data_IF_777723401828
#
_entry.id   IF_777723401828
#
_cell.length_a   1.000
_cell.length_b   1.000
_cell.length_c   1.000
_cell.angle_alpha   90.00
_cell.angle_beta   90.00
_cell.angle_gamma   90.00
#
_symmetry.space_group_name_H-M   'P 1'
#
loop_
_entity.id
_entity.type
_entity.pdbx_description
1 polymer ?
#
# COMPACT_ATOMS: atom_id res chain seq x y z
N UNK A 1 -0.01 18.62 41.21
CA UNK A 1 -0.42 19.56 39.93
C UNK A 1 0.54 19.29 38.82
N UNK A 2 1.97 18.89 39.25
CA UNK A 2 2.88 18.75 37.88
C UNK A 2 2.05 17.48 37.11
N UNK A 3 1.41 16.47 37.63
CA UNK A 3 1.75 15.55 37.14
C UNK A 3 0.04 15.51 36.21
N UNK A 4 -1.03 16.34 36.39
CA UNK A 4 -1.74 16.87 35.55
C UNK A 4 -1.67 17.16 34.53
N UNK A 5 -0.60 18.58 34.35
CA UNK A 5 0.16 19.18 33.52
C UNK A 5 0.79 18.54 32.33
N UNK A 6 1.63 17.38 32.93
CA UNK A 6 1.89 16.61 31.84
C UNK A 6 1.46 15.32 31.11
N UNK A 7 0.27 15.12 31.55
CA UNK A 7 -1.06 14.43 31.18
C UNK A 7 -1.68 15.30 30.55
N UNK A 8 -2.19 16.54 30.27
CA UNK A 8 -2.60 17.63 29.64
C UNK A 8 -1.71 17.72 28.31
N UNK A 9 -0.45 18.34 28.45
CA UNK A 9 0.28 18.29 27.29
C UNK A 9 0.56 16.86 26.66
N UNK A 10 0.49 15.93 27.16
CA UNK A 10 0.20 14.80 26.24
C UNK A 10 -0.46 14.27 25.17
N UNK A 11 -1.63 14.75 25.70
CA UNK A 11 -3.15 14.91 25.32
C UNK A 11 -2.64 15.73 24.48
N UNK A 12 -2.76 16.70 24.30
CA UNK A 12 -2.98 18.09 23.04
C UNK A 12 -1.62 17.55 21.93
N UNK A 13 -0.52 16.97 22.74
CA UNK A 13 1.09 16.54 21.80
C UNK A 13 0.10 15.37 20.52
N UNK A 14 -0.54 14.90 21.24
CA UNK A 14 -1.48 13.62 20.88
C UNK A 14 -2.03 14.27 19.76
N UNK A 15 -3.36 14.96 20.11
CA UNK A 15 -4.44 15.30 19.43
C UNK A 15 -3.61 15.99 18.08
N UNK A 16 -2.55 17.28 18.54
CA UNK A 16 -1.77 17.61 16.91
C UNK A 16 -1.72 16.61 16.14
N UNK A 17 -0.45 15.62 16.56
CA UNK A 17 -0.18 14.67 15.73
C UNK A 17 -1.31 14.28 14.83
N UNK A 18 -2.23 13.13 15.26
CA UNK A 18 -3.55 12.71 14.98
C UNK A 18 -3.87 13.44 14.05
N UNK A 19 -4.27 14.87 14.56
CA UNK A 19 -4.76 15.70 13.35
C UNK A 19 -4.22 16.15 12.19
N UNK A 20 -2.71 15.96 12.22
CA UNK A 20 -1.67 16.44 11.22
C UNK A 20 -1.94 15.04 10.19
N UNK A 21 -1.41 13.83 11.19
CA UNK A 21 -1.50 12.62 10.50
C UNK A 21 -3.04 12.30 9.37
N UNK A 22 -3.99 13.01 9.86
CA UNK A 22 -5.55 12.28 8.98
C UNK A 22 -5.51 13.43 8.19
N UNK A 23 -4.67 14.65 8.23
CA UNK A 23 -4.47 15.81 6.97
C UNK A 23 -3.87 15.35 5.82
N UNK A 24 -2.87 14.67 6.35
CA UNK A 24 -1.25 14.63 5.33
C UNK A 24 -2.10 13.15 4.56
N UNK A 25 -2.99 12.00 5.40
CA UNK A 25 -3.88 11.23 5.05
C UNK A 25 -4.84 11.53 3.82
N UNK A 26 -5.75 12.67 4.05
CA UNK A 26 -6.56 12.84 2.89
C UNK A 26 -5.57 13.19 1.76
N UNK A 27 -4.56 13.74 2.05
CA UNK A 27 -3.62 14.38 0.59
C UNK A 27 -3.24 12.82 -0.38
N UNK A 28 -2.63 12.12 1.08
CA UNK A 28 -2.15 10.91 0.12
C UNK A 28 -3.37 10.12 -0.49
N UNK A 29 -4.84 10.02 -0.27
CA UNK A 29 -5.70 9.41 -0.82
C UNK A 29 -6.37 10.14 -2.00
N UNK A 30 -5.90 11.23 -1.85
CA UNK A 30 -6.53 11.87 -3.10
C UNK A 30 -5.47 11.60 -3.56
N UNK A 31 -4.25 11.94 -3.99
CA UNK A 31 -2.81 11.21 -4.86
C UNK A 31 -3.21 10.11 -5.29
N UNK A 32 -3.89 8.83 -4.47
CA UNK A 32 -4.18 7.55 -4.80
C UNK A 32 -5.26 7.04 -5.57
N UNK A 33 -6.16 8.10 -5.25
CA UNK A 33 -7.53 7.65 -6.25
C UNK A 33 -7.39 8.18 -7.86
N UNK A 34 -6.51 9.78 -7.89
CA UNK A 34 -5.83 10.27 -9.02
C UNK A 34 -4.96 9.41 -10.19
N UNK A 35 -3.92 9.14 -9.23
CA UNK A 35 -3.38 7.42 -10.10
C UNK A 35 -3.73 6.43 -10.41
N UNK A 36 -5.26 6.26 -9.65
CA UNK A 36 -6.12 4.87 -10.34
C UNK A 36 -7.10 4.68 -10.97
N UNK A 37 -7.24 6.51 -11.30
CA UNK A 37 -8.40 7.11 -11.97
C UNK A 37 -8.11 6.22 -13.53
N UNK A 38 -6.63 6.25 -13.99
CA UNK A 38 -6.39 5.98 -14.88
C UNK A 38 -6.27 4.56 -15.52
N UNK A 39 -6.84 4.05 -14.55
CA UNK A 39 -6.36 2.50 -15.19
C UNK A 39 -8.27 2.01 -14.78
N UNK A 40 -9.09 2.99 -13.64
CA UNK A 40 -10.46 2.78 -12.86
C UNK A 40 -11.19 1.83 -13.64
N UNK A 41 -10.87 2.07 -15.57
CA UNK A 41 -11.96 0.82 -15.97
C UNK A 41 -11.69 -0.69 -16.06
N UNK A 42 -10.30 -1.08 -15.57
CA UNK A 42 -9.76 -2.08 -15.58
C UNK A 42 -9.76 -2.75 -13.73
N UNK A 43 -9.20 -1.57 -13.07
CA UNK A 43 -9.49 -2.27 -11.53
C UNK A 43 -10.05 -1.04 -11.11
N UNK A 44 -10.58 -2.09 -9.69
CA UNK A 44 -11.07 -1.27 -8.44
C UNK A 44 -10.04 -0.81 -7.66
N UNK A 45 -9.62 0.16 -6.32
CA UNK A 45 -9.09 0.18 -5.44
C UNK A 45 -8.58 -1.05 -4.65
N UNK A 46 -9.74 -1.82 -3.99
CA UNK A 46 -9.27 -2.99 -4.03
C UNK A 46 -8.42 -4.12 -4.40
N UNK A 47 -9.19 -4.53 -5.87
CA UNK A 47 -8.67 -4.93 -6.72
C UNK A 47 -7.04 -4.83 -7.08
N UNK A 48 -6.97 -3.40 -6.69
CA UNK A 48 -5.42 -2.65 -7.15
C UNK A 48 -4.42 -3.07 -6.05
N UNK A 49 -5.18 -2.77 -4.30
CA UNK A 49 -4.27 -3.30 -3.64
C UNK A 49 -3.70 -4.69 -3.41
N UNK A 50 -4.99 -5.94 -3.98
CA UNK A 50 -4.77 -7.42 -3.89
C UNK A 50 -3.40 -7.20 -5.27
N UNK A 51 -3.17 -6.66 -6.77
CA UNK A 51 -2.07 -6.36 -7.09
C UNK A 51 -0.67 -5.96 -6.75
N UNK A 52 -1.06 -4.65 -5.73
CA UNK A 52 0.60 -4.38 -5.40
C UNK A 52 0.81 -5.09 -4.40
N UNK A 53 0.25 -6.14 -3.51
CA UNK A 53 0.24 -7.25 -2.67
C UNK A 53 0.83 -8.35 -3.03
N UNK A 54 0.32 -8.81 -4.46
CA UNK A 54 1.13 -9.99 -5.03
C UNK A 54 2.36 -9.36 -5.82
N UNK A 55 2.30 -8.01 -6.03
CA UNK A 55 3.77 -7.47 -6.65
C UNK A 55 4.84 -7.33 -5.88
N UNK A 56 4.49 -7.00 -4.45
CA UNK A 56 5.38 -7.16 -3.44
C UNK A 56 5.96 -8.35 -2.84
N UNK A 57 5.16 -9.35 -2.63
CA UNK A 57 5.04 -10.64 -2.34
C UNK A 57 5.42 -11.81 -3.13
N UNK A 58 5.65 -11.66 -4.35
CA UNK A 58 5.12 -12.83 -5.64
C UNK A 58 4.31 -13.63 -5.18
N UNK A 59 4.67 -14.33 -5.56
CA UNK A 59 3.20 -15.60 -5.65
C UNK A 59 2.60 -16.12 -4.20
N UNK A 60 1.44 -15.85 -3.81
CA UNK A 60 1.32 -16.19 -2.68
C UNK A 60 -0.50 -17.28 -2.36
N UNK A 61 -0.52 -17.78 -1.47
CA UNK A 61 -1.61 -18.32 -1.12
C UNK A 61 -2.96 -17.48 -0.84
N UNK A 62 -4.16 -17.98 -1.20
CA UNK A 62 -5.47 -17.85 -1.60
C UNK A 62 -5.70 -16.77 0.28
N UNK A 63 -5.28 -17.61 1.10
CA UNK A 63 -5.85 -17.40 2.30
C UNK A 63 -4.73 -16.46 2.71
N UNK A 64 -3.64 -16.42 2.73
CA UNK A 64 -2.35 -15.33 3.21
C UNK A 64 -2.79 -14.17 2.42
N UNK A 65 -2.73 -13.82 0.82
CA UNK A 65 -3.42 -12.82 0.37
C UNK A 65 -4.76 -12.52 0.91
N UNK A 66 -5.87 -12.72 1.74
CA UNK A 66 -6.93 -12.43 2.15
C UNK A 66 -6.64 -12.00 3.45
N UNK A 67 -5.67 -12.34 4.34
CA UNK A 67 -5.06 -12.12 5.79
C UNK A 67 -4.44 -10.62 5.33
N UNK A 68 -3.44 -10.26 4.54
CA UNK A 68 -2.88 -9.35 4.15
C UNK A 68 -3.52 -7.90 3.56
N UNK A 69 -4.85 -8.44 2.55
CA UNK A 69 -5.39 -7.46 2.82
C UNK A 69 -6.75 -7.22 3.92
N UNK A 70 -6.74 -7.95 4.77
CA UNK A 70 -7.91 -7.46 5.77
C UNK A 70 -9.02 -7.78 5.50
N UNK A 71 -9.41 -8.76 4.34
CA UNK A 71 -10.82 -9.37 4.10
C UNK A 71 -11.12 -10.76 4.63
N UNK A 72 -12.22 -11.16 4.11
CA UNK A 72 -11.90 -12.36 4.28
C UNK A 72 -12.07 -12.86 2.95
N UNK A 73 -12.14 -14.21 3.16
CA UNK A 73 -11.82 -15.32 1.99
C UNK A 73 -12.37 -15.67 0.81
N UNK A 74 -13.64 -15.50 0.91
CA UNK A 74 -14.44 -15.00 -0.34
C UNK A 74 -14.68 -13.89 -0.75
N UNK A 75 -14.66 -12.95 0.21
CA UNK A 75 -13.87 -11.78 -1.00
C UNK A 75 -12.95 -11.74 -1.61
N UNK A 76 -12.26 -12.02 -1.30
CA UNK A 76 -10.13 -12.66 -1.91
C UNK A 76 -10.65 -13.30 -3.06
N UNK A 77 -11.50 -14.39 -2.78
CA UNK A 77 -11.41 -15.32 -3.72
C UNK A 77 -12.45 -14.54 -5.10
N UNK A 78 -13.59 -13.74 -4.55
CA UNK A 78 -14.21 -12.86 -6.09
C UNK A 78 -13.42 -11.95 -6.45
N UNK A 79 -12.86 -11.24 -5.26
CA UNK A 79 -11.56 -10.21 -6.16
C UNK A 79 -10.83 -10.79 -7.50
N UNK A 80 -10.15 -12.27 -6.86
CA UNK A 80 -8.73 -13.10 -7.50
C UNK A 80 -9.76 -13.18 -8.85
N UNK A 81 -10.97 -13.88 -8.94
CA UNK A 81 -11.47 -14.27 -9.91
C UNK A 81 -11.80 -12.94 -11.06
N UNK A 82 -12.64 -12.04 -10.26
CA UNK A 82 -12.38 -10.75 -11.35
C UNK A 82 -10.92 -10.33 -11.90
N UNK A 83 -10.18 -10.31 -11.27
CA UNK A 83 -8.75 -10.11 -11.89
C UNK A 83 -7.77 -11.45 -12.68
N UNK A 84 -8.29 -12.06 -12.70
CA UNK A 84 -7.94 -13.78 -13.44
C UNK A 84 -8.72 -13.71 -14.91
N UNK A 85 -10.23 -13.18 -14.50
CA UNK A 85 -11.14 -12.94 -16.04
C UNK A 85 -10.03 -11.28 -17.14
N UNK A 86 -9.97 -10.79 -16.05
CA UNK A 86 -9.20 -9.52 -16.83
C UNK A 86 -7.19 -9.91 -17.06
N UNK A 87 -7.17 -11.16 -17.13
CA UNK A 87 -5.86 -11.72 -17.64
C UNK A 87 -4.98 -10.86 -16.48
N UNK A 88 -5.44 -10.28 -15.57
CA UNK A 88 -4.08 -9.82 -14.24
C UNK A 88 -3.47 -10.43 -13.50
N UNK A 89 -4.22 -11.41 -13.24
CA UNK A 89 -3.13 -12.58 -12.68
C UNK A 89 -3.18 -13.68 -12.86
N UNK A 90 -2.66 -14.68 -12.74
CA UNK A 90 -3.01 -16.24 -12.78
C UNK A 90 -3.05 -17.29 -11.50
N UNK A 91 -3.92 -17.85 -11.45
CA UNK A 91 -4.49 -18.99 -10.35
C UNK A 91 -3.66 -20.36 -10.78
N UNK A 92 -3.19 -20.58 -9.71
CA UNK A 92 -2.59 -22.33 -10.02
C UNK A 92 -2.78 -23.04 -8.95
N UNK A 93 -3.04 -24.50 -8.92
CA UNK A 93 -2.74 -25.52 -8.11
C UNK A 93 -1.83 -25.40 -7.68
N UNK A 94 -1.28 -25.14 -6.43
CA UNK A 94 -0.54 -25.69 -5.66
C UNK A 94 0.15 -27.04 -6.06
N UNK A 95 1.31 -27.72 -6.22
CA UNK A 95 1.91 -29.04 -6.59
C UNK A 95 1.82 -29.82 -5.58
N UNK A 96 2.43 -29.09 -4.26
CA UNK A 96 2.62 -29.84 -3.30
C UNK A 96 1.31 -29.86 -2.20
N UNK A 97 -0.09 -29.35 -2.58
CA UNK A 97 -1.25 -28.93 -1.92
C UNK A 97 -2.62 -28.79 -2.61
N UNK A 98 -2.57 -29.89 -3.17
CA UNK A 98 -3.72 -29.81 -4.21
C UNK A 98 -5.44 -29.22 -3.68
N UNK A 99 -5.90 -29.00 -2.58
CA UNK A 99 -6.33 -27.94 -1.82
C UNK A 99 -5.73 -26.75 -1.86
N UNK A 100 -4.62 -25.95 -1.89
CA UNK A 100 -4.46 -24.42 -2.35
C UNK A 100 -4.39 -23.71 -3.21
N UNK A 101 -4.46 -22.93 -3.42
CA UNK A 101 -4.45 -22.19 -5.01
C UNK A 101 -3.66 -21.12 -4.42
N UNK A 102 -2.66 -21.17 -5.50
CA UNK A 102 -1.38 -20.21 -5.53
C UNK A 102 -1.74 -19.17 -6.67
N UNK A 103 -1.81 -18.04 -6.46
CA UNK A 103 -1.86 -16.52 -6.93
C UNK A 103 -0.36 -15.72 -7.36
N UNK A 104 -0.49 -15.52 -8.89
CA UNK A 104 0.76 -14.43 -9.42
C UNK A 104 0.01 -13.65 -9.88
N UNK A 105 1.13 -12.66 -9.98
CA UNK A 105 0.65 -11.56 -11.52
C UNK A 105 1.35 -12.25 -12.87
N UNK A 106 0.54 -11.43 -13.78
CA UNK A 106 0.97 -11.82 -14.97
C UNK A 106 1.88 -10.67 -15.52
N UNK A 107 2.79 -10.60 -16.49
CA UNK A 107 2.66 -9.55 -16.98
C UNK A 107 2.08 -7.98 -17.27
N UNK A 108 0.77 -8.47 -17.38
CA UNK A 108 0.09 -6.88 -17.90
C UNK A 108 -0.65 -6.68 -16.35
N UNK A 109 -0.92 -7.79 -15.49
CA UNK A 109 -0.99 -7.03 -13.66
C UNK A 109 0.24 -6.48 -13.26
N UNK A 110 1.83 -6.98 -13.57
CA UNK A 110 2.64 -6.18 -13.10
C UNK A 110 2.67 -4.36 -13.60
N UNK A 111 2.36 -4.11 -15.14
CA UNK A 111 2.77 -3.14 -15.81
C UNK A 111 1.19 -2.20 -15.19
N UNK A 112 0.19 -2.55 -14.76
CA UNK A 112 -0.82 -1.77 -14.16
C UNK A 112 -0.39 -1.28 -12.95
N UNK A 113 0.27 -2.21 -11.98
CA UNK A 113 0.76 -1.63 -11.05
C UNK A 113 2.12 -0.80 -10.72
N UNK A 114 2.80 -0.70 -12.15
CA UNK A 114 3.99 -0.12 -12.59
C UNK A 114 3.61 1.42 -12.92
N UNK A 115 2.77 1.26 -13.61
CA UNK A 115 2.22 2.69 -14.23
C UNK A 115 1.43 3.44 -13.43
N UNK A 116 0.09 2.80 -12.38
CA UNK A 116 -0.08 3.42 -10.90
C UNK A 116 0.60 4.01 -10.18
N UNK A 117 1.76 3.28 -9.84
CA UNK A 117 2.83 3.96 -9.17
C UNK A 117 3.89 4.74 -9.58
N UNK A 118 4.25 5.06 -10.38
CA UNK A 118 4.80 6.05 -11.60
C UNK A 118 4.18 7.46 -11.42
N UNK A 119 2.80 7.40 -11.37
CA UNK A 119 2.33 8.47 -11.09
C UNK A 119 2.13 8.87 -9.94
N UNK A 120 1.78 8.31 -8.91
CA UNK A 120 1.88 8.19 -7.41
C UNK A 120 2.98 8.84 -7.11
N UNK A 121 4.43 8.14 -7.87
CA UNK A 121 5.58 8.97 -7.22
C UNK A 121 5.77 10.27 -7.94
N UNK A 122 5.29 10.72 -8.67
CA UNK A 122 5.85 12.03 -9.59
C UNK A 122 4.44 13.16 -8.78
N UNK A 123 3.49 12.74 -8.70
CA UNK A 123 2.54 13.81 -7.65
C UNK A 123 3.11 13.71 -6.33
N UNK A 124 3.83 12.85 -5.87
CA UNK A 124 4.80 13.10 -4.43
C UNK A 124 5.93 14.02 -4.50
N UNK A 125 6.72 13.58 -5.01
CA UNK A 125 8.34 14.40 -5.80
C UNK A 125 7.85 15.72 -6.22
N UNK A 126 6.58 15.81 -6.72
CA UNK A 126 6.11 17.16 -7.18
C UNK A 126 5.85 17.68 -5.81
N UNK A 127 5.38 17.11 -4.93
CA UNK A 127 5.13 18.18 -3.35
C UNK A 127 6.26 18.31 -2.89
N UNK A 128 7.23 16.91 -2.80
CA UNK A 128 8.14 17.12 -1.98
C UNK A 128 9.15 18.10 -2.03
N UNK A 129 9.26 18.38 -4.04
CA UNK A 129 10.13 19.49 -4.10
C UNK A 129 9.92 20.61 -3.87
N UNK A 130 9.24 21.21 -3.14
CA UNK A 130 8.67 22.24 -2.63
C UNK A 130 9.13 22.40 -0.93
N UNK A 131 8.99 21.52 -0.66
CA UNK A 131 9.96 21.31 0.85
C UNK A 131 11.10 21.62 0.88
N UNK A 132 11.64 22.76 2.26
CA UNK A 132 13.16 22.68 2.70
C UNK A 132 13.76 20.90 2.50
N UNK A 133 15.08 21.32 2.71
CA UNK A 133 15.93 19.81 3.05
C UNK A 133 16.03 19.61 4.32
N UNK A 134 15.55 20.67 5.15
CA UNK A 134 15.02 20.29 6.59
C UNK A 134 13.75 19.34 6.99
N UNK A 135 13.29 20.15 6.28
CA UNK A 135 11.55 19.12 6.42
C UNK A 135 11.30 17.65 5.60
N UNK A 136 12.24 17.40 4.64
CA UNK A 136 12.74 16.25 3.92
C UNK A 136 13.15 15.42 4.56
N UNK A 137 13.80 15.71 5.71
CA UNK A 137 14.52 15.07 6.64
C UNK A 137 13.40 14.87 7.84
N UNK A 138 13.15 15.49 8.32
CA UNK A 138 12.14 15.49 9.57
C UNK A 138 11.01 14.07 8.94
N UNK A 139 10.59 14.86 7.71
CA UNK A 139 9.35 13.76 6.64
C UNK A 139 9.89 12.38 7.25
N UNK A 140 11.22 12.43 6.53
CA UNK A 140 11.50 10.47 6.18
C UNK A 140 11.34 9.96 7.76
N UNK A 141 12.11 10.53 8.71
CA UNK A 141 12.47 10.02 9.92
C UNK A 141 10.70 9.67 10.76
N UNK A 142 9.80 10.45 10.10
CA UNK A 142 8.04 10.87 11.26
C UNK A 142 7.82 9.47 10.44
N UNK A 143 7.55 9.35 9.42
CA UNK A 143 7.06 8.53 8.58
C UNK A 143 7.67 6.54 8.89
N UNK A 144 8.97 7.13 8.50
CA UNK A 144 9.76 5.94 9.36
C UNK A 144 9.34 5.23 10.48
N UNK A 145 9.10 6.15 11.47
CA UNK A 145 8.40 5.51 12.72
C UNK A 145 6.99 5.78 13.12
N UNK A 146 6.41 6.28 12.01
CA UNK A 146 4.68 6.14 11.87
C UNK A 146 5.28 4.46 11.07
N UNK A 147 4.87 4.06 10.10
CA UNK A 147 4.87 3.21 9.23
C UNK A 147 5.48 1.62 10.16
N UNK A 148 6.07 1.83 10.86
CA UNK A 148 6.60 0.89 12.01
C UNK A 148 5.86 0.86 13.30
N UNK A 149 5.61 1.52 13.33
CA UNK A 149 4.45 1.36 14.85
C UNK A 149 2.89 1.03 14.14
N UNK A 150 2.54 1.41 12.92
CA UNK A 150 1.78 0.73 11.93
C UNK A 150 1.82 -0.63 11.91
N UNK A 151 2.70 -1.41 12.58
CA UNK A 151 3.49 -2.67 11.54
C UNK A 151 3.88 -2.88 10.06
N UNK A 152 3.85 -1.60 9.76
CA UNK A 152 4.18 -1.87 7.95
C UNK A 152 5.24 -2.30 7.82
N UNK A 153 6.17 -2.84 7.05
CA UNK A 153 7.38 -3.34 6.76
C UNK A 153 7.70 -2.30 6.24
N UNK A 154 9.11 -2.08 6.68
CA UNK A 154 10.01 -0.83 5.59
C UNK A 154 9.86 -1.43 4.41
N UNK A 155 9.99 -0.32 3.98
CA UNK A 155 10.47 -0.57 2.31
C UNK A 155 11.84 -1.02 1.63
N UNK A 156 12.19 -2.07 2.41
CA UNK A 156 13.60 -2.54 2.47
C UNK A 156 13.67 -3.70 1.27
N UNK A 157 14.91 -3.66 0.87
CA UNK A 157 15.63 -3.65 -0.76
C UNK A 157 14.60 -4.31 -1.56
N UNK A 158 13.36 -3.23 -1.48
CA UNK A 158 12.18 -2.74 -2.66
C UNK A 158 12.85 -1.52 -3.34
N UNK A 159 12.71 -1.91 -4.95
CA UNK A 159 12.74 -0.88 -5.82
C UNK A 159 12.64 0.45 -5.14
N UNK A 160 12.74 1.99 -5.44
CA UNK A 160 12.31 3.32 -4.69
C UNK A 160 10.64 3.30 -5.52
N UNK A 161 10.08 2.50 -6.15
CA UNK A 161 8.85 2.56 -6.35
C UNK A 161 8.29 1.25 -5.41
N UNK A 162 8.62 0.64 -4.88
CA UNK A 162 8.39 -0.59 -3.91
C UNK A 162 8.90 -2.04 -4.54
N UNK A 163 9.69 -1.95 -5.43
CA UNK A 163 10.08 -3.56 -6.26
C UNK A 163 11.20 -4.40 -5.79
N UNK A 164 11.40 -5.35 -5.29
CA UNK A 164 12.81 -5.84 -5.30
C UNK A 164 13.50 -5.28 -6.67
N UNK A 165 14.40 -5.34 -6.63
CA UNK A 165 15.47 -5.44 -7.97
C UNK A 165 15.18 -6.82 -8.75
N UNK A 166 15.11 -6.71 -9.81
CA UNK A 166 14.92 -7.62 -10.60
C UNK A 166 16.59 -8.36 -10.87
#
# INVERSE_FOLDING_TARGET
>A
MAERQADQTNGEDLFAVTSAVLTGSRLLVAIAARSLAAVEDKVTLPQFRMLVVLATHGQTKLVTLAERLGVNPSTAMRMADRLAGAQLIVRETNPHNRRETLIRLTSQGRRIVDEVTARRSEEIAAIVSRMSPEQCRALISAMAAFTRAGGEPPAGDVHPLGWPDA
#
